data_IF_839216518074
#
_entry.id   IF_839216518074
#
_cell.length_a   1.000
_cell.length_b   1.000
_cell.length_c   1.000
_cell.angle_alpha   90.00
_cell.angle_beta   90.00
_cell.angle_gamma   90.00
#
_symmetry.space_group_name_H-M   'P 1'
#
loop_
_entity.id
_entity.type
_entity.pdbx_description
1 polymer ?
#
# COMPACT_ATOMS: atom_id res chain seq x y z
N UNK A 1 53.25 -19.24 8.91
CA UNK A 1 51.73 -18.53 7.94
C UNK A 1 50.87 -19.48 7.90
N UNK A 2 51.46 -20.76 7.68
CA UNK A 2 50.10 -21.84 7.40
C UNK A 2 49.25 -22.08 7.96
N UNK A 3 49.85 -21.99 9.58
CA UNK A 3 48.89 -22.34 10.87
C UNK A 3 47.90 -21.21 11.64
N UNK A 4 48.21 -19.96 10.95
CA UNK A 4 47.48 -18.66 11.36
C UNK A 4 46.08 -18.76 10.75
N UNK A 5 46.47 -18.99 9.28
CA UNK A 5 45.17 -18.86 8.26
C UNK A 5 44.01 -20.49 8.97
N UNK A 6 44.77 -21.35 9.39
CA UNK A 6 43.71 -22.31 10.10
C UNK A 6 43.54 -22.19 11.12
N UNK A 7 43.57 -21.18 12.25
CA UNK A 7 43.11 -21.21 13.09
C UNK A 7 41.68 -19.87 13.42
N UNK A 8 42.02 -18.82 12.19
CA UNK A 8 41.39 -17.77 11.66
C UNK A 8 40.42 -18.08 10.61
N UNK A 9 40.01 -19.32 10.01
CA UNK A 9 39.39 -20.20 9.44
C UNK A 9 38.37 -21.03 10.46
N UNK A 10 39.20 -21.63 11.48
CA UNK A 10 38.30 -21.91 12.69
C UNK A 10 37.12 -21.22 13.37
N UNK A 11 37.94 -20.41 14.00
CA UNK A 11 37.35 -18.88 14.43
C UNK A 11 35.66 -18.57 13.70
N UNK A 12 35.70 -18.76 12.59
CA UNK A 12 34.97 -17.91 11.53
C UNK A 12 34.03 -19.25 11.94
N UNK A 13 33.72 -20.52 11.54
CA UNK A 13 33.01 -21.61 11.69
C UNK A 13 32.21 -21.90 13.19
N UNK A 14 33.27 -21.38 14.15
CA UNK A 14 32.66 -21.32 15.90
C UNK A 14 31.36 -20.14 16.05
N UNK A 15 31.41 -19.38 15.21
CA UNK A 15 30.68 -17.94 15.22
C UNK A 15 28.96 -18.43 14.68
N UNK A 16 28.96 -19.93 13.73
CA UNK A 16 28.02 -20.30 13.04
C UNK A 16 27.43 -21.58 13.79
N UNK A 17 28.00 -21.95 14.89
CA UNK A 17 27.26 -23.13 15.33
C UNK A 17 26.11 -22.98 16.62
N UNK A 18 26.48 -21.77 17.00
CA UNK A 18 25.30 -21.58 18.07
C UNK A 18 24.39 -19.85 17.32
N UNK A 19 23.36 -20.35 17.04
CA UNK A 19 22.45 -18.86 16.31
C UNK A 19 21.22 -18.75 17.24
N UNK A 20 21.88 -18.17 18.88
CA UNK A 20 20.35 -18.14 19.72
C UNK A 20 19.55 -17.05 19.38
N UNK A 21 20.51 -15.83 18.53
CA UNK A 21 19.70 -14.55 18.11
C UNK A 21 18.86 -14.49 17.21
N UNK A 22 19.70 -16.36 15.68
CA UNK A 22 18.23 -16.26 14.81
C UNK A 22 17.24 -16.91 15.29
N UNK A 23 17.54 -18.33 16.06
CA UNK A 23 16.76 -19.19 16.34
C UNK A 23 15.50 -18.16 17.28
N UNK A 24 15.52 -17.44 18.23
CA UNK A 24 14.99 -16.39 18.96
C UNK A 24 14.35 -15.55 17.99
N UNK A 25 14.69 -14.98 16.80
CA UNK A 25 14.69 -14.05 16.09
C UNK A 25 13.46 -14.29 14.83
N UNK A 26 13.41 -15.70 14.57
CA UNK A 26 12.89 -16.64 13.24
C UNK A 26 11.08 -15.96 13.26
N UNK A 27 10.86 -15.66 12.22
CA UNK A 27 9.49 -15.33 11.69
C UNK A 27 9.43 -14.01 12.22
N UNK A 28 10.65 -12.89 12.90
CA UNK A 28 9.61 -11.85 13.09
C UNK A 28 9.80 -10.62 11.67
N UNK A 29 10.46 -11.21 11.02
CA UNK A 29 10.17 -10.26 9.67
C UNK A 29 8.80 -10.01 9.14
N UNK A 30 8.36 -11.63 9.39
CA UNK A 30 6.85 -11.71 8.96
C UNK A 30 6.24 -11.25 9.91
N UNK A 31 5.74 -11.47 10.96
CA UNK A 31 4.94 -11.20 12.32
C UNK A 31 5.14 -9.25 11.55
N UNK A 32 5.89 -8.60 11.92
CA UNK A 32 6.44 -7.32 11.66
C UNK A 32 5.76 -7.05 9.97
N UNK A 33 5.83 -7.30 9.01
CA UNK A 33 5.47 -7.12 7.83
C UNK A 33 3.57 -7.07 8.16
N UNK A 34 3.48 -8.67 8.56
CA UNK A 34 1.88 -8.68 8.88
C UNK A 34 1.30 -7.92 9.92
N UNK A 35 1.80 -7.37 10.89
CA UNK A 35 1.33 -6.13 11.61
C UNK A 35 1.23 -5.12 10.91
N UNK A 36 1.97 -4.45 10.24
CA UNK A 36 1.96 -3.38 9.14
C UNK A 36 1.04 -3.57 8.33
N UNK A 37 0.63 -4.19 7.38
CA UNK A 37 -0.56 -4.70 7.10
C UNK A 37 -1.94 -5.31 7.25
N UNK A 38 -1.95 -5.10 8.63
CA UNK A 38 -2.95 -5.38 9.16
C UNK A 38 -3.50 -4.22 9.83
N UNK A 39 -4.87 -3.79 8.32
CA UNK A 39 -6.20 -2.56 8.68
C UNK A 39 -6.61 -2.51 10.25
N UNK A 40 -6.95 -3.48 10.73
CA UNK A 40 -7.85 -3.68 12.11
C UNK A 40 -6.99 -4.69 12.85
N UNK A 41 -6.42 -4.20 13.83
CA UNK A 41 -6.27 -5.56 14.67
C UNK A 41 -7.09 -6.48 15.46
N UNK A 42 -8.12 -5.18 16.19
CA UNK A 42 -9.46 -5.42 16.68
C UNK A 42 -10.75 -5.65 15.82
N UNK A 43 -10.72 -5.60 14.36
CA UNK A 43 -11.85 -6.39 13.94
C UNK A 43 -12.05 -7.18 14.05
N UNK A 44 -13.77 -7.10 14.43
CA UNK A 44 -15.12 -8.34 15.18
C UNK A 44 -14.88 -8.29 16.46
N UNK A 45 -14.19 -7.27 17.21
CA UNK A 45 -14.40 -7.18 19.02
C UNK A 45 -15.88 -5.82 19.12
N UNK A 46 -15.66 -4.80 18.07
CA UNK A 46 -17.06 -4.44 18.43
C UNK A 46 -17.75 -4.28 16.66
N UNK A 47 -18.84 -4.29 17.34
CA UNK A 47 -20.14 -4.25 16.39
C UNK A 47 -20.49 -3.14 15.76
N UNK A 48 -19.06 -2.16 15.28
CA UNK A 48 -19.36 -0.98 14.81
C UNK A 48 -19.82 -1.09 13.12
N UNK A 49 -20.92 -0.61 12.64
CA UNK A 49 -21.57 -1.01 11.55
C UNK A 49 -20.35 -0.19 10.63
N UNK A 50 -19.71 -1.45 9.73
CA UNK A 50 -18.32 -1.00 8.58
C UNK A 50 -19.62 0.30 7.71
N UNK A 51 -18.40 1.26 7.44
CA UNK A 51 -18.35 2.23 7.12
C UNK A 51 -18.68 2.34 5.56
N UNK A 52 -19.21 1.42 5.18
CA UNK A 52 -19.38 0.91 3.60
C UNK A 52 -20.68 1.87 3.25
N UNK A 53 -20.69 1.03 1.68
CA UNK A 53 -21.53 1.91 0.58
C UNK A 53 -23.09 0.68 1.06
N UNK A 54 -24.42 1.18 1.25
CA UNK A 54 -25.45 0.66 0.70
C UNK A 54 -25.34 -0.24 -0.51
N UNK A 55 -26.16 -1.28 -0.17
CA UNK A 55 -26.46 -2.09 -1.67
C UNK A 55 -26.99 -1.24 -3.06
N UNK A 56 -27.90 -0.57 -2.56
CA UNK A 56 -28.67 0.19 -3.84
C UNK A 56 -27.29 1.29 -4.35
N UNK A 57 -26.76 2.06 -3.62
CA UNK A 57 -26.04 3.38 -3.87
C UNK A 57 -24.93 2.77 -4.19
N UNK A 58 -24.19 1.12 -4.41
CA UNK A 58 -23.11 0.46 -5.05
C UNK A 58 -23.78 0.14 -5.93
N UNK A 59 -24.89 -0.60 -6.53
CA UNK A 59 -25.37 -0.62 -7.87
C UNK A 59 -25.80 0.39 -8.57
N UNK A 60 -26.00 1.45 -7.60
CA UNK A 60 -26.13 3.06 -9.21
C UNK A 60 -24.53 3.07 -9.07
N UNK A 61 -23.06 3.21 -8.34
CA UNK A 61 -22.35 3.49 -8.84
C UNK A 61 -21.71 2.87 -9.95
N UNK A 62 -21.65 1.43 -9.85
CA UNK A 62 -21.54 0.72 -10.88
C UNK A 62 -22.41 0.99 -12.22
N UNK A 63 -23.67 1.18 -12.02
CA UNK A 63 -24.12 1.87 -13.17
C UNK A 63 -23.93 2.64 -13.78
N UNK A 64 -23.46 4.15 -13.49
CA UNK A 64 -23.11 5.01 -13.47
C UNK A 64 -21.74 5.00 -14.31
N UNK A 65 -20.76 4.24 -13.72
CA UNK A 65 -19.39 3.67 -14.01
C UNK A 65 -19.23 3.57 -15.36
N UNK A 66 -20.34 2.56 -15.29
CA UNK A 66 -20.45 1.45 -17.26
C UNK A 66 -21.00 2.63 -18.01
N UNK A 67 -22.34 3.51 -17.58
CA UNK A 67 -22.50 4.33 -18.51
C UNK A 67 -21.74 5.44 -18.70
N UNK A 68 -20.75 5.85 -18.38
CA UNK A 68 -19.35 7.12 -18.63
C UNK A 68 -18.86 6.63 -19.93
N UNK A 69 -18.40 4.96 -19.94
CA UNK A 69 -18.03 4.70 -21.27
C UNK A 69 -18.68 4.62 -22.56
N UNK A 70 -20.33 4.52 -22.28
CA UNK A 70 -21.08 4.72 -23.76
C UNK A 70 -21.49 6.00 -24.02
N UNK A 71 -21.23 6.99 -23.35
CA UNK A 71 -21.53 8.31 -23.56
C UNK A 71 -20.04 9.17 -23.85
N UNK A 72 -20.10 9.58 -25.36
CA UNK A 72 -18.83 10.17 -25.58
C UNK A 72 -18.72 11.98 -24.96
N UNK A 73 -17.80 11.77 -24.21
CA UNK A 73 -17.56 12.95 -22.92
C UNK A 73 -17.91 14.07 -23.72
N UNK A 74 -19.09 14.77 -23.27
CA UNK A 74 -19.96 15.79 -23.50
C UNK A 74 -18.54 16.87 -23.90
N UNK A 75 -18.59 17.83 -25.29
CA UNK A 75 -17.62 18.54 -26.11
C UNK A 75 -17.87 19.95 -24.96
N UNK A 76 -17.35 19.95 -23.79
CA UNK A 76 -17.42 20.67 -23.30
C UNK A 76 -16.55 22.17 -24.01
N UNK A 77 -17.40 22.99 -24.49
CA UNK A 77 -17.16 24.13 -25.33
C UNK A 77 -16.95 25.60 -24.13
N UNK A 78 -15.61 25.52 -23.84
CA UNK A 78 -14.67 26.57 -23.46
C UNK A 78 -15.24 27.87 -24.29
N UNK A 79 -16.81 28.55 -23.70
CA UNK A 79 -16.14 29.50 -24.30
C UNK A 79 -15.51 30.76 -23.72
N UNK A 80 -14.35 30.50 -24.26
CA UNK A 80 -13.20 32.06 -24.76
C UNK A 80 -13.51 32.99 -24.86
N UNK A 81 -14.66 33.68 -24.13
CA UNK A 81 -14.85 34.90 -24.43
C UNK A 81 -13.80 35.79 -24.68
N UNK A 82 -12.92 36.38 -26.03
CA UNK A 82 -12.36 37.03 -26.10
C UNK A 82 -12.18 38.00 -25.21
N UNK A 83 -11.02 38.66 -24.24
CA UNK A 83 -10.67 39.66 -23.43
C UNK A 83 -11.19 40.80 -24.17
N UNK A 84 -12.20 41.43 -24.15
CA UNK A 84 -12.45 42.16 -24.84
C UNK A 84 -12.93 43.48 -23.49
N UNK A 85 -11.54 43.56 -22.70
CA UNK A 85 -11.67 44.63 -21.62
C UNK A 85 -10.46 45.96 -22.33
N UNK A 86 -11.03 46.81 -22.51
CA UNK A 86 -10.98 47.80 -22.85
C UNK A 86 -9.40 48.66 -23.35
N UNK A 87 -9.52 48.79 -24.55
CA UNK A 87 -8.22 50.15 -24.61
C UNK A 87 -8.99 51.25 -25.09
N UNK A 88 -9.21 52.20 -25.21
CA UNK A 88 -9.46 53.51 -26.06
C UNK A 88 -8.16 54.20 -26.64
N UNK A 89 -8.40 54.18 -27.53
CA UNK A 89 -7.87 55.31 -28.44
C UNK A 89 -8.33 55.88 -29.83
#
# INVERSE_FOLDING_TARGET
MKSSVAVFCIGILGACSTTPNYDARFGDAVRQSRFQMTINPDAGKTLDSIAGMDGKSAKEAVGRYQGSFKEPPPVTNVINIGGSLGSGK
#
